data_IF_323185703666
#
_entry.id   IF_323185703666
#
_cell.length_a   1.000
_cell.length_b   1.000
_cell.length_c   1.000
_cell.angle_alpha   90.00
_cell.angle_beta   90.00
_cell.angle_gamma   90.00
#
_symmetry.space_group_name_H-M   'P 1'
#
loop_
_entity.id
_entity.type
_entity.pdbx_description
1 polymer ?
#
# COMPACT_ATOMS: atom_id res chain seq x y z
N UNK A 1 -3.19 23.51 -4.65
CA UNK A 1 -3.99 22.73 -3.65
C UNK A 1 -4.65 21.59 -3.81
N UNK A 2 -5.74 21.31 -4.85
CA UNK A 2 -6.20 20.10 -5.36
C UNK A 2 -5.28 19.19 -4.67
N UNK A 3 -4.04 19.06 -5.23
CA UNK A 3 -3.02 17.87 -5.94
C UNK A 3 -2.46 17.70 -4.85
N UNK A 4 -2.41 18.15 -3.74
CA UNK A 4 -1.87 17.50 -2.07
C UNK A 4 -3.47 17.30 -1.51
N UNK A 5 -4.81 17.54 -1.66
CA UNK A 5 -5.69 16.75 -1.30
C UNK A 5 -6.09 15.60 -1.94
N UNK A 6 -5.59 15.35 -2.95
CA UNK A 6 -5.36 14.13 -3.48
C UNK A 6 -4.91 13.46 -3.15
N UNK A 7 -3.37 13.39 -3.20
CA UNK A 7 -2.00 12.60 -2.73
C UNK A 7 -1.94 12.16 -1.11
N UNK A 8 -2.62 13.12 -0.33
CA UNK A 8 -3.10 12.84 0.66
C UNK A 8 -4.64 11.37 1.22
N UNK A 9 -5.39 11.53 0.56
CA UNK A 9 -6.03 10.15 0.07
C UNK A 9 -5.39 9.38 -0.71
N UNK A 10 -4.65 9.45 -2.17
CA UNK A 10 -4.27 8.51 -2.14
C UNK A 10 -2.88 7.57 -1.09
N UNK A 11 -2.33 8.44 -0.41
CA UNK A 11 -1.91 7.58 1.16
C UNK A 11 -2.33 7.44 1.54
N UNK A 12 -3.68 8.33 2.21
CA UNK A 12 -4.62 7.51 3.38
C UNK A 12 -5.03 5.94 2.58
N UNK A 13 -5.58 5.58 1.19
CA UNK A 13 -5.82 4.92 0.39
C UNK A 13 -4.40 3.26 0.83
N UNK A 14 -3.42 4.18 0.44
CA UNK A 14 -2.83 3.01 0.15
C UNK A 14 -2.31 2.12 1.20
N UNK A 15 -1.93 2.87 2.40
CA UNK A 15 -1.72 2.86 3.98
C UNK A 15 -2.75 1.78 4.43
N UNK A 16 -4.01 2.05 3.96
CA UNK A 16 -5.30 1.69 4.49
C UNK A 16 -5.06 -0.33 4.16
N UNK A 17 -5.30 -0.46 2.64
CA UNK A 17 -5.08 -1.81 2.38
C UNK A 17 -3.69 -2.49 2.65
N UNK A 18 -2.59 -1.83 3.06
CA UNK A 18 -1.80 -2.19 3.38
C UNK A 18 -1.69 -2.71 4.74
N UNK A 19 -1.93 -2.03 5.69
CA UNK A 19 -2.11 -2.93 7.63
C UNK A 19 -3.44 -3.34 7.42
N UNK A 20 -4.24 -3.74 6.35
CA UNK A 20 -5.41 -5.16 6.13
C UNK A 20 -4.49 -6.38 6.05
N UNK A 21 -3.05 -6.79 6.80
CA UNK A 21 -2.52 -7.53 5.98
C UNK A 21 -2.87 -8.74 6.53
N UNK A 22 -3.64 -9.28 7.23
CA UNK A 22 -4.06 -10.76 7.26
C UNK A 22 -4.84 -10.93 5.72
N UNK A 23 -6.00 -10.06 5.39
CA UNK A 23 -6.64 -10.21 4.89
C UNK A 23 -5.99 -10.21 3.16
N UNK A 24 -4.61 -9.58 3.30
CA UNK A 24 -3.43 -8.83 2.19
C UNK A 24 -3.00 -10.12 1.97
N UNK A 25 -2.69 -11.36 2.56
CA UNK A 25 -1.86 -12.37 2.44
C UNK A 25 -2.51 -13.05 1.02
N UNK A 26 -3.95 -13.46 1.13
CA UNK A 26 -4.10 -14.19 0.15
C UNK A 26 -4.63 -13.49 -1.24
N UNK A 27 -4.35 -12.09 -1.18
CA UNK A 27 -4.66 -11.39 -2.25
C UNK A 27 -3.00 -10.44 -2.71
N UNK A 28 -2.22 -11.01 -2.22
CA UNK A 28 -0.71 -11.07 -2.50
C UNK A 28 -0.74 -12.34 -2.95
N UNK A 29 -1.17 -13.58 -2.85
CA UNK A 29 -0.62 -14.50 -3.93
C UNK A 29 -1.72 -14.49 -5.26
N UNK A 30 -2.72 -13.85 -5.22
CA UNK A 30 -3.31 -13.20 -6.41
C UNK A 30 -2.88 -12.21 -7.21
N UNK A 31 -2.54 -11.51 -6.51
CA UNK A 31 -1.98 -10.18 -7.33
C UNK A 31 -1.14 -10.76 -8.12
N UNK A 32 0.21 -11.72 -7.40
CA UNK A 32 1.24 -12.37 -7.93
C UNK A 32 0.42 -13.45 -9.28
N UNK A 33 -0.28 -14.10 -9.26
CA UNK A 33 -0.70 -14.67 -10.51
C UNK A 33 -1.38 -13.95 -11.42
N UNK A 34 -1.79 -12.80 -11.18
CA UNK A 34 -2.39 -11.87 -12.12
C UNK A 34 -1.09 -11.24 -12.82
N UNK A 35 0.03 -11.08 -12.01
CA UNK A 35 1.32 -10.18 -12.60
C UNK A 35 1.87 -11.22 -13.51
N UNK A 36 1.61 -12.50 -12.71
CA UNK A 36 2.38 -13.78 -13.68
C UNK A 36 2.13 -14.38 -15.18
N UNK A 37 0.28 -14.01 -15.03
CA UNK A 37 -0.65 -14.18 -16.19
C UNK A 37 -0.90 -15.73 -16.27
N UNK A 38 -0.91 -16.60 -17.60
CA UNK A 38 -1.41 -18.20 -17.66
C UNK A 38 -0.38 -18.84 -17.50
N UNK A 39 1.14 -18.86 -17.02
CA UNK A 39 1.85 -19.71 -16.51
C UNK A 39 1.73 -20.68 -15.58
N UNK A 40 1.75 -21.89 -15.81
CA UNK A 40 1.23 -22.59 -14.74
C UNK A 40 2.40 -22.49 -13.51
N UNK A 41 1.94 -22.55 -12.38
CA UNK A 41 2.65 -22.67 -11.14
C UNK A 41 2.92 -24.26 -10.76
N UNK A 42 4.14 -24.34 -10.50
CA UNK A 42 4.64 -25.62 -9.95
C UNK A 42 4.00 -26.21 -8.73
N UNK A 43 3.57 -27.31 -8.30
CA UNK A 43 2.85 -27.32 -7.27
C UNK A 43 4.04 -26.51 -5.69
N UNK A 44 5.16 -27.20 -5.92
CA UNK A 44 6.06 -27.14 -4.81
C UNK A 44 6.22 -25.36 -5.03
N UNK A 45 6.67 -24.05 -5.83
CA UNK A 45 6.22 -23.45 -6.08
C UNK A 45 4.56 -22.09 -4.86
N UNK A 46 3.76 -23.31 -5.43
CA UNK A 46 2.78 -22.69 -4.47
C UNK A 46 2.60 -22.66 -3.06
N UNK A 47 3.40 -23.57 -2.31
CA UNK A 47 3.12 -23.15 -1.49
C UNK A 47 4.55 -22.35 -0.86
N UNK A 48 5.83 -22.42 -1.16
CA UNK A 48 6.78 -20.91 -1.22
C UNK A 48 5.77 -19.97 -1.48
N UNK A 49 4.82 -20.06 -1.91
CA UNK A 49 4.47 -18.68 -3.07
C UNK A 49 3.53 -17.89 -1.38
N UNK A 50 2.81 -19.59 -0.96
CA UNK A 50 2.00 -18.72 0.62
C UNK A 50 3.08 -17.56 1.42
N UNK A 51 3.89 -18.47 1.51
CA UNK A 51 5.16 -18.16 2.93
C UNK A 51 5.69 -16.54 2.59
N UNK A 52 5.89 -16.75 0.68
CA UNK A 52 6.41 -15.24 0.41
C UNK A 52 5.09 -14.40 0.17
N UNK A 53 3.88 -14.56 0.19
CA UNK A 53 2.90 -13.53 0.17
C UNK A 53 2.79 -13.30 1.36
N UNK A 54 2.81 -14.12 2.71
CA UNK A 54 2.65 -14.02 4.42
C UNK A 54 3.32 -13.11 4.42
N UNK A 55 4.79 -13.30 4.32
CA UNK A 55 6.24 -12.05 4.67
C UNK A 55 5.61 -10.50 3.45
N UNK A 56 5.59 -10.81 2.56
CA UNK A 56 5.48 -9.20 1.38
C UNK A 56 4.04 -8.52 2.40
N UNK A 57 3.04 -9.53 3.06
CA UNK A 57 1.88 -8.55 3.25
C UNK A 57 2.18 -8.39 4.82
N UNK A 58 2.90 -8.93 5.77
CA UNK A 58 3.83 -8.33 6.71
C UNK A 58 4.45 -6.99 6.52
N UNK A 59 5.56 -7.61 5.86
CA UNK A 59 5.96 -6.03 5.86
C UNK A 59 5.57 -4.88 4.73
N UNK A 60 4.96 -4.81 4.19
CA UNK A 60 3.93 -3.82 3.75
C UNK A 60 3.19 -3.20 4.62
N UNK A 61 2.49 -4.10 5.71
CA UNK A 61 2.05 -3.35 6.88
C UNK A 61 2.98 -2.42 7.88
N UNK A 62 4.06 -3.13 8.20
CA UNK A 62 5.29 -2.46 8.81
C UNK A 62 5.55 -1.27 8.09
N UNK A 63 5.82 -1.45 6.79
CA UNK A 63 6.22 -0.29 5.73
C UNK A 63 5.11 0.67 6.03
N UNK A 64 3.80 0.49 5.55
CA UNK A 64 3.15 1.63 6.16
C UNK A 64 2.55 2.43 7.22
N UNK A 65 2.71 1.74 8.21
CA UNK A 65 3.10 2.55 9.92
C UNK A 65 3.68 2.47 10.01
N UNK A 66 5.16 2.40 9.33
CA UNK A 66 6.11 3.65 9.39
C UNK A 66 6.17 4.74 8.87
N UNK A 67 5.57 4.69 7.48
CA UNK A 67 5.30 5.65 6.69
C UNK A 67 4.14 6.86 7.42
N UNK A 68 3.37 6.28 8.16
CA UNK A 68 2.21 6.89 8.86
C UNK A 68 2.92 7.78 10.26
N UNK A 69 3.36 6.95 10.62
CA UNK A 69 4.16 7.56 12.13
C UNK A 69 5.19 8.58 11.64
N UNK A 70 6.00 8.48 10.46
CA UNK A 70 7.04 9.57 10.31
C UNK A 70 6.37 10.53 9.24
N UNK A 71 5.22 10.83 9.06
CA UNK A 71 4.16 11.41 8.06
C UNK A 71 3.69 12.52 9.56
N UNK A 72 3.28 11.62 10.11
CA UNK A 72 2.94 12.42 11.83
C UNK A 72 4.01 12.79 12.27
N UNK A 73 5.28 12.53 12.39
CA UNK A 73 6.10 13.65 13.06
C UNK A 73 6.62 14.34 12.80
N UNK A 74 6.69 14.41 11.18
CA UNK A 74 6.74 15.56 10.31
C UNK A 74 6.06 16.48 10.59
N UNK A 75 4.79 16.63 10.44
CA UNK A 75 3.73 16.92 10.03
C UNK A 75 2.80 17.86 11.54
N UNK A 76 3.13 16.78 12.04
CA UNK A 76 1.89 17.34 13.44
C UNK A 76 3.39 17.87 14.93
N UNK A 77 4.49 17.37 14.82
CA UNK A 77 5.47 17.57 15.64
C UNK A 77 6.71 18.43 15.26
N UNK A 78 7.41 18.65 14.04
CA UNK A 78 7.61 19.76 13.53
C UNK A 78 6.73 20.90 12.68
N UNK A 79 5.99 20.98 12.46
CA UNK A 79 4.87 21.78 12.04
C UNK A 79 5.47 21.85 10.28
N UNK A 80 6.22 20.68 9.86
CA UNK A 80 6.42 20.99 8.64
C UNK A 80 4.90 20.88 7.80
N UNK A 81 5.10 21.48 6.36
CA UNK A 81 4.16 21.51 5.33
C UNK A 81 3.35 20.52 4.67
N UNK A 82 2.21 20.22 5.17
CA UNK A 82 1.70 18.92 5.16
C UNK A 82 1.47 18.57 3.65
N UNK A 83 0.77 19.02 2.76
CA UNK A 83 0.65 18.67 1.26
C UNK A 83 2.15 18.31 0.29
N UNK A 84 3.54 18.98 0.69
CA UNK A 84 4.22 18.58 -0.15
C UNK A 84 5.18 17.46 0.89
N UNK A 85 4.78 17.23 2.25
CA UNK A 85 5.23 16.12 3.09
C UNK A 85 4.74 14.83 2.67
N UNK A 86 3.48 14.71 2.58
CA UNK A 86 2.56 13.62 2.20
C UNK A 86 2.84 12.96 0.35
N UNK A 87 3.26 13.83 -0.46
CA UNK A 87 3.58 13.79 -1.77
C UNK A 87 5.21 12.95 -1.68
N UNK A 88 6.03 13.31 -0.41
CA UNK A 88 7.17 12.52 0.01
C UNK A 88 6.90 11.05 0.23
N UNK A 89 6.29 11.56 1.59
CA UNK A 89 5.96 10.07 2.03
C UNK A 89 4.94 8.73 1.01
N UNK A 90 4.09 9.51 0.20
CA UNK A 90 3.68 8.86 -0.81
C UNK A 90 4.65 8.01 -2.13
N UNK A 91 5.64 8.93 -2.08
CA UNK A 91 6.41 8.36 -3.53
C UNK A 91 7.51 7.36 -2.76
N UNK A 92 7.94 7.51 -1.34
CA UNK A 92 8.18 6.98 -0.53
C UNK A 92 8.11 5.41 -0.60
N UNK A 93 6.79 5.60 -0.11
CA UNK A 93 5.76 4.68 0.36
C UNK A 93 6.00 3.78 -0.85
N UNK A 94 5.59 4.32 -2.12
CA UNK A 94 5.41 2.99 -3.26
C UNK A 94 6.86 2.92 -3.52
N UNK A 95 7.89 3.35 -3.46
CA UNK A 95 9.55 2.93 -3.44
C UNK A 95 9.86 1.31 -2.45
N UNK A 96 9.44 1.95 -1.29
CA UNK A 96 9.58 0.38 -0.22
C UNK A 96 9.11 -0.37 -0.61
N UNK A 97 7.44 -0.09 -1.05
CA UNK A 97 6.74 -1.21 -1.54
C UNK A 97 7.01 -2.09 -2.78
N UNK A 98 7.55 -1.48 -4.16
CA UNK A 98 7.92 -2.17 -4.70
C UNK A 98 9.64 -3.01 -5.02
N UNK A 99 10.62 -2.46 -3.63
CA UNK A 99 11.16 -2.95 -3.47
C UNK A 99 10.91 -4.18 -2.35
N UNK A 100 9.91 -4.30 -1.70
CA UNK A 100 9.45 -5.44 -0.83
C UNK A 100 8.73 -6.39 -1.87
N UNK A 101 8.13 -5.91 -2.81
CA UNK A 101 8.31 -6.79 -3.72
C UNK A 101 9.09 -7.99 -4.58
N UNK A 102 9.92 -6.84 -5.23
CA UNK A 102 10.71 -7.35 -5.62
C UNK A 102 12.06 -8.67 -4.97
N UNK A 103 11.98 -7.94 -3.48
CA UNK A 103 12.43 -8.96 -2.97
C UNK A 103 11.95 -10.52 -2.02
N UNK A 104 10.79 -10.35 -1.95
CA UNK A 104 9.70 -11.07 -1.42
C UNK A 104 9.24 -12.25 -2.35
N UNK A 105 9.63 -11.87 -3.52
CA UNK A 105 8.65 -12.58 -5.43
C UNK A 105 10.27 -12.73 -5.50
N UNK A 106 11.41 -12.81 -5.77
CA UNK A 106 12.38 -12.68 -6.34
C UNK A 106 12.51 -12.24 -7.54
N UNK A 107 12.17 -11.09 -7.89
CA UNK A 107 11.81 -10.16 -9.15
C UNK A 107 12.86 -9.81 -9.65
N UNK A 108 13.42 -9.77 -11.34
CA UNK A 108 14.40 -9.49 -11.78
C UNK A 108 15.17 -7.84 -11.62
N UNK A 109 13.55 -6.92 -11.49
CA UNK A 109 14.09 -4.98 -12.09
C UNK A 109 12.63 -4.96 -10.73
N UNK A 110 13.06 -3.47 -10.35
CA UNK A 110 12.39 -2.83 -10.03
C UNK A 110 10.90 -2.67 -10.22
N UNK A 111 10.89 -2.12 -11.32
CA UNK A 111 9.73 -1.73 -12.02
C UNK A 111 8.55 -3.15 -12.55
N UNK A 112 8.98 -4.30 -12.62
CA UNK A 112 8.47 -5.28 -12.12
C UNK A 112 7.64 -5.63 -10.70
N UNK A 113 8.40 -4.84 -9.83
CA UNK A 113 8.46 -5.17 -8.77
C UNK A 113 7.28 -4.09 -8.43
N UNK A 114 7.58 -2.97 -8.76
CA UNK A 114 6.30 -1.60 -9.07
C UNK A 114 4.88 -2.03 -9.31
N UNK A 115 5.05 -2.88 -10.51
CA UNK A 115 3.52 -3.21 -11.56
C UNK A 115 2.79 -4.04 -10.18
N UNK A 116 3.94 -5.11 -9.39
CA UNK A 116 3.07 -5.91 -8.53
C UNK A 116 2.60 -5.60 -7.49
N UNK A 117 3.52 -4.32 -7.17
CA UNK A 117 3.14 -3.57 -5.96
C UNK A 117 1.68 -3.08 -6.15
N UNK A 118 1.61 -2.06 -7.50
CA UNK A 118 0.18 -1.27 -7.61
C UNK A 118 -1.13 -2.53 -8.01
N UNK A 119 -1.03 -3.71 -8.38
CA UNK A 119 -1.85 -4.37 -8.37
C UNK A 119 -2.20 -4.69 -6.62
N UNK A 120 -1.30 -5.31 -5.97
CA UNK A 120 -1.52 -5.01 -4.37
C UNK A 120 -2.60 -4.24 -3.93
N UNK A 121 -2.06 -2.90 -4.50
CA UNK A 121 -2.76 -1.97 -3.47
C UNK A 121 -3.76 -1.11 -4.06
N UNK A 122 -3.91 -1.24 -5.24
CA UNK A 122 -5.34 -0.17 -5.86
C UNK A 122 -5.74 -1.40 -6.72
N UNK A 123 -6.18 -2.60 -7.06
CA UNK A 123 -7.07 -3.38 -7.18
C UNK A 123 -7.96 -3.22 -6.35
N UNK A 124 -7.54 -3.84 -5.09
CA UNK A 124 -8.23 -4.06 -3.97
C UNK A 124 -8.69 -2.29 -3.31
N UNK A 125 -8.16 -0.74 -3.42
CA UNK A 125 -8.42 0.35 -2.91
C UNK A 125 -9.55 0.57 -4.27
N UNK A 126 -9.65 0.13 -5.40
CA UNK A 126 -10.97 0.31 -6.20
C UNK A 126 -11.76 -0.60 -5.73
N UNK A 127 -12.03 -1.63 -5.49
CA UNK A 127 -13.20 -2.38 -4.41
C UNK A 127 -13.42 -1.46 -3.05
N UNK A 128 -12.46 -1.40 -2.49
CA UNK A 128 -12.98 -0.85 -1.03
C UNK A 128 -13.12 0.35 -1.77
N UNK A 129 -12.70 1.38 -2.32
CA UNK A 129 -13.28 2.77 -2.88
C UNK A 129 -14.99 2.75 -3.23
N UNK A 130 -15.23 1.72 -3.90
CA UNK A 130 -16.47 1.37 -4.29
C UNK A 130 -17.55 0.76 -3.19
N UNK A 131 -17.48 -0.15 -2.57
CA UNK A 131 -17.97 -0.45 -0.96
C UNK A 131 -18.15 0.94 -0.21
N UNK A 132 -17.03 1.48 0.32
CA UNK A 132 -17.26 3.06 0.71
C UNK A 132 -18.07 3.74 0.33
N UNK A 133 -18.34 3.79 -1.17
CA UNK A 133 -19.23 4.94 -1.64
C UNK A 133 -20.63 4.82 -1.34
N UNK A 134 -21.03 3.07 -1.18
CA UNK A 134 -22.42 2.80 -0.99
C UNK A 134 -22.51 2.27 1.03
N UNK A 135 -21.86 1.93 1.36
CA UNK A 135 -21.79 2.01 2.99
C UNK A 135 -21.04 2.99 3.98
N UNK A 136 -19.96 3.67 3.31
CA UNK A 136 -19.24 4.32 4.11
C UNK A 136 -18.78 3.88 5.66
N UNK A 137 -18.52 2.07 5.39
CA UNK A 137 -18.05 1.94 6.79
C UNK A 137 -16.98 1.67 6.79
N UNK A 138 -15.58 2.69 6.20
CA UNK A 138 -14.39 1.93 6.54
C UNK A 138 -13.73 3.02 7.16
N UNK A 139 -14.00 2.50 8.21
CA UNK A 139 -13.27 2.68 9.41
C UNK A 139 -12.01 3.16 10.04
N UNK A 140 -10.61 2.07 9.47
CA UNK A 140 -9.50 1.83 8.66
C UNK A 140 -8.95 3.49 8.06
N UNK A 141 -9.74 3.56 7.15
CA UNK A 141 -9.55 4.68 6.11
C UNK A 141 -9.65 5.74 6.31
N UNK A 142 -10.69 5.92 7.58
CA UNK A 142 -11.08 7.03 8.35
C UNK A 142 -10.40 7.67 9.01
N UNK A 143 -9.72 6.26 10.02
CA UNK A 143 -8.81 6.30 11.04
C UNK A 143 -7.52 7.12 10.23
N UNK A 144 -6.84 6.79 9.45
CA UNK A 144 -5.90 6.97 8.85
C UNK A 144 -5.83 8.27 8.09
N UNK A 145 -6.72 8.38 7.25
CA UNK A 145 -7.45 9.60 6.87
C UNK A 145 -7.25 10.97 7.85
N UNK A 146 -7.72 10.42 9.34
CA UNK A 146 -7.51 11.57 10.37
C UNK A 146 -6.52 11.64 10.94
N UNK A 147 -5.71 10.92 10.94
CA UNK A 147 -4.61 10.89 10.93
C UNK A 147 -3.21 12.09 10.35
N UNK A 148 -3.30 11.99 8.64
CA UNK A 148 -2.47 12.59 7.53
C UNK A 148 -3.39 13.73 8.00
N UNK A 149 -2.88 15.02 8.14
CA UNK A 149 -3.34 16.81 8.48
C UNK A 149 -4.04 16.76 7.38
N UNK A 150 -4.93 17.91 7.33
CA UNK A 150 -5.60 18.46 6.02
C UNK A 150 -4.13 19.73 5.30
N UNK A 151 -3.96 19.28 4.44
CA UNK A 151 -3.49 20.52 3.73
C UNK A 151 -3.48 21.72 3.90
N UNK A 152 -3.63 22.70 4.59
CA UNK A 152 -4.30 24.04 4.67
C UNK A 152 -3.45 24.98 2.92
N UNK A 153 -4.61 25.87 2.82
CA UNK A 153 -4.65 26.35 1.64
C UNK A 153 -3.26 27.86 1.87
#
# INVERSE_FOLDING_TARGET
>A
MEIYVFVRHMLAWSITVAVLWPVMIPWAKVSYAIWNGNKELDEEFEEELWKRSAYASTLMAVVAVACLGLDYLTVDFTDMPAGPIHIVYYFAFLALAAGVMVYCFGMEDFFSGLNLAVIYLYIPTALLFLLWLVIRWNWVFEFVLNLLKEPKA
#
